data_IF_644183841756
#
_entry.id   IF_644183841756
#
_cell.length_a   1.000
_cell.length_b   1.000
_cell.length_c   1.000
_cell.angle_alpha   90.00
_cell.angle_beta   90.00
_cell.angle_gamma   90.00
#
_symmetry.space_group_name_H-M   'P 1'
#
loop_
_entity.id
_entity.type
_entity.pdbx_description
1 polymer ?
#
# COMPACT_ATOMS: atom_id res chain seq x y z
N UNK A 1 -12.89 32.50 -3.29
CA UNK A 1 -12.32 31.44 -3.39
C UNK A 1 -12.21 30.90 -5.19
N UNK A 2 -10.41 30.95 -5.74
CA UNK A 2 -10.44 31.02 -7.03
C UNK A 2 -11.14 29.24 -7.86
N UNK A 3 -11.74 29.05 -8.62
CA UNK A 3 -12.18 28.15 -9.41
C UNK A 3 -10.74 26.88 -9.22
N UNK A 4 -9.73 27.27 -9.54
CA UNK A 4 -8.43 26.50 -9.62
C UNK A 4 -8.32 25.82 -8.44
N UNK A 5 -8.87 26.45 -7.09
CA UNK A 5 -8.69 25.86 -6.00
C UNK A 5 -9.79 25.05 -5.33
N UNK A 6 -10.18 25.17 -5.97
CA UNK A 6 -11.85 24.34 -5.70
C UNK A 6 -11.51 23.03 -6.53
N UNK A 7 -11.08 22.93 -7.03
CA UNK A 7 -10.81 21.96 -8.58
C UNK A 7 -9.41 21.11 -7.75
N UNK A 8 -8.41 21.49 -7.27
CA UNK A 8 -7.59 21.23 -6.54
C UNK A 8 -7.82 20.13 -5.47
N UNK A 9 -8.69 21.03 -4.23
CA UNK A 9 -9.27 20.20 -3.56
C UNK A 9 -10.30 19.10 -3.41
N UNK A 10 -10.88 19.43 -4.92
CA UNK A 10 -11.90 17.99 -5.34
C UNK A 10 -11.43 16.74 -5.37
N UNK A 11 -10.12 17.18 -6.22
CA UNK A 11 -8.83 16.37 -6.79
C UNK A 11 -8.39 15.49 -5.22
N UNK A 12 -8.05 16.15 -4.69
CA UNK A 12 -7.49 15.63 -3.13
C UNK A 12 -8.15 14.70 -2.28
N UNK A 13 -9.30 15.38 -2.32
CA UNK A 13 -10.53 14.51 -1.73
C UNK A 13 -10.85 13.29 -2.48
N UNK A 14 -10.76 13.17 -3.62
CA UNK A 14 -11.14 12.31 -4.70
C UNK A 14 -9.78 11.09 -4.56
N UNK A 15 -8.70 11.68 -4.56
CA UNK A 15 -7.30 10.71 -3.97
C UNK A 15 -7.59 9.84 -2.61
N UNK A 16 -8.12 10.95 -1.43
CA UNK A 16 -8.31 10.75 -0.14
C UNK A 16 -9.43 9.16 -0.40
N UNK A 17 -10.38 9.69 -1.06
CA UNK A 17 -11.57 8.75 -1.20
C UNK A 17 -11.62 7.29 -1.49
N UNK A 18 -10.46 7.17 -2.96
CA UNK A 18 -9.87 5.80 -3.33
C UNK A 18 -8.67 5.46 -2.85
N UNK A 19 -7.93 6.04 -1.52
CA UNK A 19 -6.84 5.13 -0.99
C UNK A 19 -7.98 4.94 0.49
N UNK A 20 -8.80 5.48 1.27
CA UNK A 20 -9.69 5.12 2.06
C UNK A 20 -10.66 3.80 1.79
N UNK A 21 -11.02 4.17 0.61
CA UNK A 21 -11.52 2.29 0.10
C UNK A 21 -10.81 1.40 -0.24
N UNK A 22 -9.39 2.02 -0.71
CA UNK A 22 -8.27 0.52 -1.06
C UNK A 22 -7.90 0.31 0.80
N UNK A 23 -8.23 1.18 1.77
CA UNK A 23 -7.36 0.80 3.22
C UNK A 23 -8.87 -0.51 3.81
N UNK A 24 -10.08 0.55 3.52
CA UNK A 24 -11.22 -0.18 4.31
C UNK A 24 -11.17 -2.01 3.31
N UNK A 25 -11.07 -1.90 2.13
CA UNK A 25 -11.02 -3.15 1.88
C UNK A 25 -10.02 -4.15 2.11
N UNK A 26 -9.08 -3.72 2.37
CA UNK A 26 -8.19 -4.37 2.83
C UNK A 26 -8.61 -4.73 4.45
N UNK A 27 -8.43 -3.68 5.14
CA UNK A 27 -8.95 -3.82 6.84
C UNK A 27 -9.88 -4.98 7.06
N UNK A 28 -11.15 -5.09 6.06
CA UNK A 28 -11.91 -6.01 6.32
C UNK A 28 -11.73 -7.58 6.07
N UNK A 29 -10.28 -8.06 5.82
CA UNK A 29 -9.86 -9.04 5.20
C UNK A 29 -8.84 -9.11 6.60
N UNK A 30 -7.83 -8.59 7.17
CA UNK A 30 -7.15 -8.28 7.96
C UNK A 30 -7.58 -8.10 9.60
N UNK A 31 -8.65 -7.32 9.98
CA UNK A 31 -9.62 -7.85 10.87
C UNK A 31 -10.25 -8.75 10.76
N UNK A 32 -11.14 -9.40 10.14
CA UNK A 32 -11.41 -10.81 10.26
C UNK A 32 -10.29 -12.05 10.22
N UNK A 33 -8.93 -12.10 9.57
CA UNK A 33 -7.81 -12.37 9.85
C UNK A 33 -7.44 -12.63 11.01
N UNK A 34 -7.12 -11.33 11.80
CA UNK A 34 -6.88 -11.17 13.14
C UNK A 34 -7.85 -12.20 14.22
N UNK A 35 -8.60 -12.28 13.90
CA UNK A 35 -9.85 -13.28 14.84
C UNK A 35 -9.95 -14.35 14.55
N UNK A 36 -9.37 -14.52 13.47
CA UNK A 36 -9.30 -16.18 12.90
C UNK A 36 -8.05 -16.83 13.84
N UNK A 37 -8.83 -18.06 14.16
CA UNK A 37 -7.60 -18.94 14.87
C UNK A 37 -6.63 -19.28 13.90
N UNK A 38 -6.53 -19.72 12.18
CA UNK A 38 -5.71 -19.92 11.66
C UNK A 38 -4.04 -18.77 11.51
N UNK A 39 -4.96 -17.86 11.71
CA UNK A 39 -3.40 -16.84 11.42
C UNK A 39 -2.80 -16.77 13.23
N UNK A 40 -3.97 -17.16 14.21
CA UNK A 40 -3.23 -17.28 15.55
C UNK A 40 -2.19 -18.42 15.74
N UNK A 41 -2.61 -19.58 14.58
CA UNK A 41 -1.77 -20.87 14.94
C UNK A 41 -0.72 -20.84 13.75
N UNK A 42 -0.62 -19.64 13.19
CA UNK A 42 0.39 -19.96 11.96
C UNK A 42 1.94 -19.51 12.95
N UNK A 43 2.70 -20.05 12.93
CA UNK A 43 4.32 -19.99 13.60
C UNK A 43 4.99 -18.77 12.64
N UNK A 44 4.87 -17.71 13.45
CA UNK A 44 5.19 -16.18 13.02
C UNK A 44 7.00 -15.96 13.73
N UNK A 45 7.66 -15.16 12.57
CA UNK A 45 9.07 -14.92 13.33
C UNK A 45 9.14 -14.52 14.44
N UNK A 46 9.68 -14.09 15.27
CA UNK A 46 10.33 -13.35 16.90
C UNK A 46 10.37 -12.16 16.90
N UNK A 47 10.23 -11.32 14.85
CA UNK A 47 9.93 -9.75 14.97
C UNK A 47 9.11 -9.89 14.54
N UNK A 48 8.06 -10.66 14.44
CA UNK A 48 6.71 -9.92 14.33
C UNK A 48 6.54 -9.24 15.05
N UNK A 49 5.37 -7.81 14.67
CA UNK A 49 5.10 -6.48 15.29
C UNK A 49 3.87 -7.01 16.41
N UNK A 50 3.99 -6.59 17.26
CA UNK A 50 2.35 -6.40 18.15
C UNK A 50 0.98 -6.23 17.50
N UNK A 51 0.01 -6.88 16.93
CA UNK A 51 -1.12 -6.13 16.34
C UNK A 51 -1.72 -4.91 16.34
N UNK A 52 -0.98 -4.00 17.19
CA UNK A 52 -1.53 -2.97 17.42
C UNK A 52 -0.23 -2.03 16.14
N UNK A 53 0.63 -2.40 16.06
CA UNK A 53 1.39 -1.32 15.53
C UNK A 53 0.91 -1.19 13.73
N UNK A 54 0.40 -2.30 13.25
CA UNK A 54 -0.20 -2.19 11.89
C UNK A 54 -1.45 -1.46 12.08
N UNK A 55 -2.33 -0.71 12.64
CA UNK A 55 -2.87 0.19 12.42
C UNK A 55 -2.16 1.49 12.54
N UNK A 56 -1.85 1.72 13.37
CA UNK A 56 -1.01 3.08 13.79
C UNK A 56 0.30 3.29 12.36
N UNK A 57 0.68 2.25 11.83
CA UNK A 57 1.38 2.81 10.46
C UNK A 57 0.44 2.82 9.11
N UNK A 58 -0.31 2.12 9.01
CA UNK A 58 -1.21 2.23 8.23
C UNK A 58 -2.33 4.15 8.12
N UNK A 59 -2.47 4.41 9.00
CA UNK A 59 -3.15 5.24 9.40
C UNK A 59 -2.34 6.35 8.97
N UNK A 60 -0.77 6.37 9.00
CA UNK A 60 0.08 6.99 8.27
C UNK A 60 0.39 6.99 7.41
N UNK A 61 0.73 6.03 6.58
CA UNK A 61 1.05 5.47 5.32
C UNK A 61 -0.11 6.16 4.33
N UNK A 62 -1.74 5.55 5.00
CA UNK A 62 -2.62 6.03 3.78
C UNK A 62 -2.82 7.60 3.78
N UNK A 63 -2.58 8.48 4.55
CA UNK A 63 -2.11 9.83 3.91
C UNK A 63 -1.31 10.31 3.26
N UNK A 64 0.05 9.99 3.69
CA UNK A 64 1.04 9.80 2.47
C UNK A 64 0.35 9.14 1.09
N UNK A 65 0.17 8.48 1.07
CA UNK A 65 -0.10 7.42 -0.61
C UNK A 65 -0.80 8.80 -1.01
N UNK A 66 -2.26 9.07 -0.77
CA UNK A 66 -3.30 9.84 -1.21
C UNK A 66 -2.58 11.54 -1.53
N UNK A 67 -1.89 11.77 -0.34
CA UNK A 67 -0.93 13.09 -0.89
C UNK A 67 -0.24 13.52 -2.10
N UNK A 68 0.65 11.94 -1.98
CA UNK A 68 1.46 11.83 -3.32
C UNK A 68 0.81 11.90 -4.42
N UNK A 69 -0.43 11.32 -4.38
CA UNK A 69 -1.07 10.72 -6.10
C UNK A 69 -1.54 12.33 -6.24
N UNK A 70 -2.33 12.80 -5.41
CA UNK A 70 -2.87 14.13 -5.41
C UNK A 70 -1.30 15.30 -5.77
N UNK A 71 -0.36 15.40 -5.50
CA UNK A 71 1.11 16.03 -5.82
C UNK A 71 1.18 15.90 -7.24
N UNK A 72 1.11 14.25 -7.65
CA UNK A 72 1.40 14.14 -8.99
C UNK A 72 0.82 14.71 -10.22
N UNK A 73 -0.48 14.26 -9.72
CA UNK A 73 -1.86 14.64 -10.76
C UNK A 73 -2.25 16.20 -10.41
N UNK A 74 -1.59 17.38 -9.58
CA UNK A 74 -1.21 18.26 -9.64
C UNK A 74 -0.37 19.34 -10.36
N UNK A 75 0.43 18.60 -11.19
CA UNK A 75 1.90 18.73 -12.19
C UNK A 75 0.93 19.28 -13.45
N UNK A 76 2.22 19.42 -14.28
CA UNK A 76 1.18 19.96 -15.91
C UNK A 76 0.97 18.79 -16.36
N UNK A 77 0.25 18.92 -17.24
CA UNK A 77 -0.03 17.46 -17.59
C UNK A 77 1.61 17.05 -18.83
N UNK A 78 1.65 15.89 -18.45
CA UNK A 78 3.03 15.41 -19.45
C UNK A 78 2.72 13.57 -19.35
N UNK A 79 3.78 12.72 -20.17
CA UNK A 79 3.56 11.38 -20.45
C UNK A 79 3.88 10.80 -19.24
N UNK A 80 4.98 11.92 -18.57
CA UNK A 80 5.91 11.54 -17.16
C UNK A 80 4.47 11.02 -15.84
N UNK A 81 4.12 12.29 -15.48
CA UNK A 81 2.86 12.36 -14.53
C UNK A 81 1.80 11.31 -15.03
N UNK A 82 1.37 10.59 -16.36
CA UNK A 82 0.32 9.86 -16.83
C UNK A 82 0.53 8.39 -16.42
N UNK A 83 2.39 8.41 -16.65
CA UNK A 83 3.03 7.14 -16.42
C UNK A 83 3.30 7.02 -14.47
N UNK A 84 3.47 7.37 -13.86
CA UNK A 84 3.71 7.66 -12.70
C UNK A 84 2.24 7.68 -11.67
N UNK A 85 1.07 8.42 -12.75
CA UNK A 85 -0.34 8.02 -11.82
C UNK A 85 -1.04 6.44 -11.86
N UNK A 86 -0.60 5.96 -13.10
CA UNK A 86 -0.83 4.38 -13.51
C UNK A 86 -0.30 3.61 -12.35
N UNK A 87 0.96 4.22 -12.57
CA UNK A 87 2.07 3.29 -11.41
C UNK A 87 1.50 3.17 -9.87
N UNK A 88 0.86 4.79 -9.40
CA UNK A 88 0.23 5.10 -8.44
C UNK A 88 -1.19 4.66 -8.09
N UNK A 89 -2.16 4.11 -9.23
CA UNK A 89 -3.11 3.13 -8.81
C UNK A 89 -2.71 1.30 -8.76
N UNK A 90 -1.77 0.99 -9.78
CA UNK A 90 -1.67 -0.45 -9.85
C UNK A 90 -1.16 -0.89 -8.02
N UNK A 91 -0.08 0.49 -7.60
CA UNK A 91 0.50 -0.41 -6.36
C UNK A 91 -1.12 -0.01 -4.90
N UNK A 92 -1.49 0.68 -5.44
CA UNK A 92 -2.54 0.71 -4.44
C UNK A 92 -3.73 -0.51 -4.46
N UNK A 93 -4.37 -1.07 -5.95
CA UNK A 93 -4.80 -2.39 -6.10
C UNK A 93 -4.29 -3.44 -5.47
N UNK A 94 -2.47 -3.53 -5.79
CA UNK A 94 -1.93 -4.45 -4.95
C UNK A 94 -1.88 -4.59 -3.86
N UNK A 95 -1.95 -3.57 -3.09
CA UNK A 95 -1.81 -3.84 -2.00
C UNK A 95 -3.57 -3.45 -1.08
N UNK A 96 -4.17 -3.42 -1.63
CA UNK A 96 -5.82 -3.30 -1.07
C UNK A 96 -5.52 -5.41 -1.42
N UNK A 97 -5.15 -6.15 -2.72
CA UNK A 97 -5.74 -7.62 -3.34
C UNK A 97 -4.48 -8.25 -2.00
N UNK A 98 -3.53 -7.40 -1.46
CA UNK A 98 -2.42 -9.12 -0.58
C UNK A 98 -3.62 -8.72 0.52
N UNK A 99 -4.18 -8.28 1.11
CA UNK A 99 -4.77 -8.97 3.02
C UNK A 99 -5.91 -9.48 2.38
N UNK A 100 -6.52 -9.49 1.25
CA UNK A 100 -7.29 -10.57 0.43
C UNK A 100 -6.74 -11.67 0.29
N UNK A 101 -5.70 -12.00 -0.21
CA UNK A 101 -4.44 -13.38 -0.40
C UNK A 101 -4.07 -13.81 0.86
N UNK A 102 -3.47 -13.05 1.78
CA UNK A 102 -3.12 -13.80 2.83
C UNK A 102 -4.35 -13.74 4.24
N UNK A 103 -4.82 -12.86 4.56
CA UNK A 103 -5.88 -13.17 5.48
C UNK A 103 -7.25 -13.82 5.13
N UNK A 104 -7.76 -13.28 3.51
CA UNK A 104 -9.05 -14.42 2.89
C UNK A 104 -8.51 -15.92 2.35
N UNK A 105 -7.57 -15.71 2.00
CA UNK A 105 -7.50 -17.25 0.70
C UNK A 105 -6.60 -18.09 1.58
N UNK A 106 -6.11 -17.30 2.61
CA UNK A 106 -4.77 -18.13 3.87
C UNK A 106 -4.07 -18.61 2.74
N UNK A 107 -3.62 -17.68 1.93
CA UNK A 107 -2.08 -18.43 0.86
C UNK A 107 -1.00 -17.09 1.19
N UNK A 108 -0.26 -17.60 1.90
CA UNK A 108 0.99 -16.68 2.48
C UNK A 108 2.27 -16.93 1.09
N UNK A 109 1.95 -18.30 0.55
CA UNK A 109 2.89 -18.22 -0.49
C UNK A 109 2.45 -17.33 -1.84
N UNK A 110 1.62 -17.12 -1.92
CA UNK A 110 0.57 -16.23 -3.35
C UNK A 110 0.55 -14.94 -2.90
N UNK A 111 0.46 -14.58 -1.48
CA UNK A 111 0.36 -13.35 -0.79
C UNK A 111 2.02 -12.96 -0.97
N UNK A 112 3.27 -13.81 -0.91
CA UNK A 112 4.64 -13.51 -0.84
C UNK A 112 4.93 -13.16 -2.31
N UNK A 113 4.40 -13.64 -3.62
CA UNK A 113 4.32 -12.87 -4.96
C UNK A 113 3.80 -11.68 -4.97
N UNK A 114 2.49 -11.64 -4.38
CA UNK A 114 1.95 -10.22 -4.70
C UNK A 114 2.53 -9.14 -4.15
N UNK A 115 3.35 -9.43 -2.84
CA UNK A 115 4.31 -8.39 -2.26
C UNK A 115 5.31 -7.52 -2.99
N UNK A 116 6.04 -8.66 -3.65
CA UNK A 116 6.61 -8.93 -4.07
C UNK A 116 6.39 -7.54 -5.51
N UNK A 117 5.67 -8.24 -6.10
CA UNK A 117 5.11 -7.22 -7.11
C UNK A 117 4.29 -5.62 -6.42
N UNK A 118 3.89 -5.45 -5.51
CA UNK A 118 3.39 -4.12 -4.80
C UNK A 118 5.10 -3.32 -4.54
N UNK A 119 5.89 -3.81 -3.77
CA UNK A 119 7.22 -3.58 -3.52
C UNK A 119 7.69 -2.85 -4.98
N UNK A 120 7.64 -3.98 -5.81
CA UNK A 120 8.50 -3.65 -7.32
C UNK A 120 7.55 -2.43 -7.60
N UNK A 121 6.34 -2.24 -7.62
CA UNK A 121 5.24 -0.77 -8.56
C UNK A 121 5.52 0.29 -7.42
N UNK A 122 5.58 -0.03 -6.34
CA UNK A 122 6.01 0.82 -5.46
C UNK A 122 7.61 1.92 -5.85
N UNK A 123 8.39 1.05 -6.01
CA UNK A 123 9.56 1.00 -6.20
C UNK A 123 9.85 1.86 -8.07
N UNK A 124 9.15 1.59 -8.94
CA UNK A 124 8.32 2.20 -10.02
C UNK A 124 7.76 3.42 -9.76
N UNK A 125 6.78 3.51 -8.90
CA UNK A 125 6.31 4.80 -8.80
C UNK A 125 7.30 5.63 -8.26
N UNK A 126 8.13 5.42 -7.36
CA UNK A 126 9.22 6.53 -6.46
C UNK A 126 9.52 7.06 -7.60
N UNK A 127 10.31 5.91 -8.70
CA UNK A 127 11.60 6.66 -9.50
C UNK A 127 10.53 7.46 -10.98
N UNK A 128 9.23 7.43 -10.80
CA UNK A 128 8.00 7.97 -12.33
C UNK A 128 8.27 9.17 -11.51
N UNK A 129 7.81 9.29 -10.25
CA UNK A 129 7.29 10.71 -9.51
C UNK A 129 8.10 11.62 -9.15
N UNK A 130 9.50 11.39 -9.28
CA UNK A 130 10.62 12.17 -9.07
C UNK A 130 10.88 12.76 -10.73
N UNK A 131 10.81 12.72 -11.60
CA UNK A 131 10.62 13.31 -12.29
C UNK A 131 9.48 14.29 -12.66
N UNK A 132 8.35 14.27 -11.68
CA UNK A 132 7.32 15.14 -12.08
C UNK A 132 7.13 16.02 -10.70
N UNK A 133 7.39 15.08 -9.38
CA UNK A 133 7.40 16.20 -7.91
C UNK A 133 8.63 15.24 -7.06
N UNK A 134 9.14 15.80 -6.29
CA UNK A 134 10.18 15.45 -5.70
C UNK A 134 9.41 15.18 -4.43
N UNK A 135 8.67 16.00 -3.89
CA UNK A 135 8.31 16.05 -2.44
C UNK A 135 7.02 14.84 -2.47
N UNK A 136 6.49 14.53 -3.75
CA UNK A 136 5.87 13.39 -3.94
C UNK A 136 6.47 11.89 -4.21
N UNK A 137 7.40 11.97 -4.67
CA UNK A 137 8.40 10.73 -4.40
C UNK A 137 9.23 10.91 -3.68
N UNK A 138 9.28 11.71 -2.30
CA UNK A 138 9.74 11.37 -1.21
C UNK A 138 8.76 10.97 -0.09
N UNK A 139 7.67 11.27 -0.40
CA UNK A 139 6.45 10.57 0.81
C UNK A 139 6.05 9.36 0.27
N UNK A 140 6.85 8.63 -0.60
CA UNK A 140 6.18 7.39 -0.46
C UNK A 140 7.94 5.98 0.21
N UNK A 141 8.55 6.87 0.36
CA UNK A 141 9.93 6.44 0.86
C UNK A 141 9.69 5.20 2.14
N UNK A 142 8.67 6.08 3.30
CA UNK A 142 8.12 5.09 4.20
C UNK A 142 7.50 4.03 3.86
N UNK A 143 6.70 4.20 2.83
CA UNK A 143 5.72 3.09 2.44
C UNK A 143 6.94 1.76 2.24
N UNK A 144 7.50 2.28 0.96
CA UNK A 144 8.47 1.47 0.21
C UNK A 144 9.21 0.44 1.65
N UNK A 145 9.57 1.04 2.50
CA UNK A 145 10.68 0.69 3.67
C UNK A 145 9.90 -0.11 4.47
N UNK A 146 7.94 -0.12 4.33
CA UNK A 146 7.55 -0.37 5.38
C UNK A 146 6.80 -2.27 4.53
N UNK A 147 6.55 -1.68 3.48
CA UNK A 147 6.35 -3.04 2.72
C UNK A 147 7.45 -3.96 2.50
N UNK A 148 9.14 -3.41 2.09
CA UNK A 148 9.92 -4.33 2.60
C UNK A 148 9.62 -4.86 3.53
N UNK A 149 9.48 -4.16 4.78
CA UNK A 149 9.81 -4.92 5.95
C UNK A 149 8.46 -6.22 5.93
N UNK A 150 7.38 -6.08 5.82
CA UNK A 150 6.10 -6.37 5.21
C UNK A 150 6.70 -8.05 4.36
N UNK A 151 7.27 -7.72 3.37
CA UNK A 151 7.84 -8.64 2.61
C UNK A 151 8.53 -9.38 2.86
N UNK A 152 9.87 -9.32 4.14
CA UNK A 152 10.88 -10.28 4.76
C UNK A 152 10.01 -10.90 5.40
N UNK A 153 8.61 -10.55 6.19
CA UNK A 153 7.90 -10.94 7.49
C UNK A 153 6.90 -12.04 6.75
N UNK A 154 6.16 -11.59 5.23
CA UNK A 154 4.94 -12.33 4.65
C UNK A 154 6.36 -13.80 3.73
N UNK A 155 7.87 -13.90 3.76
CA UNK A 155 8.25 -14.58 3.81
C UNK A 155 8.48 -15.40 4.59
N UNK A 156 8.90 -15.34 5.65
CA UNK A 156 9.68 -15.80 6.92
C UNK A 156 8.23 -16.61 7.44
N UNK A 157 6.87 -16.23 7.07
CA UNK A 157 5.63 -16.74 7.90
C UNK A 157 5.75 -17.89 6.45
N UNK A 158 5.68 -17.68 5.17
CA UNK A 158 5.41 -18.77 4.37
C UNK A 158 6.25 -19.54 4.45
N UNK A 159 8.37 -19.59 4.66
CA UNK A 159 8.55 -20.40 4.92
C UNK A 159 8.07 -21.62 6.16
N UNK A 160 8.02 -21.18 7.08
CA UNK A 160 7.92 -21.78 8.11
C UNK A 160 6.22 -22.57 8.54
N UNK A 161 5.42 -22.57 7.99
CA UNK A 161 4.08 -22.62 7.24
C UNK A 161 3.78 -23.44 5.97
N UNK A 162 4.97 -24.68 5.60
CA UNK A 162 4.52 -24.60 4.78
C UNK A 162 3.67 -25.49 3.83
N UNK A 163 2.70 -25.95 4.92
CA UNK A 163 1.50 -26.36 4.24
C UNK A 163 0.33 -25.67 4.08
N UNK A 164 0.70 -24.18 4.05
CA UNK A 164 -0.40 -23.05 3.16
C UNK A 164 0.33 -22.69 1.42
#
# INVERSE_FOLDING_TARGET
MSKTNSRSLLALAGFGLVTAGAAWYGARYSRKGNRDTWYRQLDKPGFTPPDQVFPVVWTTLYPLIAWSGWRVWSAAPSAERNAALRLWMLQLAANAQWSKIFFGQRRPKLALADILALEGSILSYIVAARKVDRAASNAFIPYAAWVAYATVLNAEIARRNPQY
#
